data_IF_987956294991
#
_entry.id   IF_987956294991
#
_cell.length_a   1.000
_cell.length_b   1.000
_cell.length_c   1.000
_cell.angle_alpha   90.00
_cell.angle_beta   90.00
_cell.angle_gamma   90.00
#
_symmetry.space_group_name_H-M   'P 1'
#
loop_
_entity.id
_entity.type
_entity.pdbx_description
1 polymer ?
#
# COMPACT_ATOMS: atom_id res chain seq x y z
N UNK A 1 -24.34 -29.56 34.50
CA UNK A 1 -23.29 -28.01 34.03
C UNK A 1 -21.88 -28.95 34.36
N UNK A 2 -21.19 -28.82 32.86
CA UNK A 2 -19.51 -28.41 33.10
C UNK A 2 -18.80 -28.22 33.31
N UNK A 3 -17.94 -28.26 34.10
CA UNK A 3 -17.37 -27.20 34.59
C UNK A 3 -16.04 -27.05 33.59
N UNK A 4 -16.33 -26.02 32.86
CA UNK A 4 -14.67 -25.68 32.11
C UNK A 4 -13.65 -25.66 32.83
N UNK A 5 -12.47 -26.16 32.44
CA UNK A 5 -11.15 -25.64 34.01
C UNK A 5 -10.31 -24.80 32.76
N UNK A 6 -10.52 -23.97 33.43
CA UNK A 6 -9.86 -22.41 32.85
C UNK A 6 -8.15 -22.99 33.01
N UNK A 7 -7.23 -22.93 32.14
CA UNK A 7 -6.01 -22.87 32.39
C UNK A 7 -5.48 -21.67 32.30
N UNK A 8 -4.80 -21.14 33.54
CA UNK A 8 -3.62 -20.46 33.25
C UNK A 8 -2.59 -20.04 32.38
N UNK A 9 -3.18 -19.46 30.70
CA UNK A 9 -1.83 -19.27 30.06
C UNK A 9 -0.82 -18.20 30.35
N UNK A 10 0.14 -18.61 30.00
CA UNK A 10 1.58 -18.12 29.50
C UNK A 10 1.44 -16.65 29.25
N UNK A 11 1.95 -15.41 29.84
CA UNK A 11 1.10 -14.26 29.09
C UNK A 11 2.38 -13.45 28.03
N UNK A 12 3.21 -14.00 28.01
CA UNK A 12 4.60 -13.78 27.01
C UNK A 12 5.44 -14.75 26.52
N UNK A 13 5.76 -14.63 25.52
CA UNK A 13 7.09 -15.39 24.79
C UNK A 13 8.54 -14.72 25.40
N UNK A 14 9.13 -16.16 25.67
CA UNK A 14 10.50 -15.41 26.29
C UNK A 14 11.43 -15.57 24.95
N UNK A 15 10.94 -15.76 24.20
CA UNK A 15 12.08 -15.16 22.56
C UNK A 15 12.71 -13.90 22.46
N UNK A 16 14.20 -13.49 22.62
CA UNK A 16 14.78 -12.33 22.43
C UNK A 16 14.66 -11.89 21.45
N UNK A 17 14.13 -12.45 19.94
CA UNK A 17 14.33 -11.83 19.01
C UNK A 17 12.95 -12.51 17.80
N UNK A 18 12.80 -12.02 16.84
CA UNK A 18 11.67 -12.33 15.79
C UNK A 18 11.95 -12.22 14.93
N UNK A 19 11.31 -12.91 13.70
CA UNK A 19 11.32 -12.60 12.69
C UNK A 19 9.80 -13.06 12.09
N UNK A 20 9.79 -12.03 11.44
CA UNK A 20 8.24 -11.60 10.66
C UNK A 20 8.49 -11.74 9.28
N UNK A 21 7.64 -12.30 9.03
CA UNK A 21 7.40 -12.45 6.82
C UNK A 21 6.31 -13.33 6.71
N UNK A 22 5.43 -12.38 5.89
CA UNK A 22 4.25 -12.53 5.47
C UNK A 22 2.99 -12.82 6.89
N UNK A 23 2.65 -13.86 6.51
CA UNK A 23 1.42 -14.44 8.05
C UNK A 23 2.22 -15.45 9.29
N UNK A 24 3.38 -15.31 9.04
CA UNK A 24 4.62 -15.79 9.84
C UNK A 24 5.45 -14.92 10.76
N UNK A 25 5.38 -15.58 12.23
CA UNK A 25 6.37 -14.85 13.13
C UNK A 25 7.26 -15.61 13.31
N UNK A 26 8.60 -16.04 13.70
CA UNK A 26 9.43 -17.26 13.85
C UNK A 26 10.48 -17.10 15.18
N UNK A 27 10.74 -17.81 15.92
CA UNK A 27 12.17 -17.55 16.49
C UNK A 27 12.97 -18.07 16.13
N UNK A 28 14.21 -16.86 15.94
CA UNK A 28 15.62 -17.87 15.09
C UNK A 28 16.24 -18.93 16.21
N UNK A 29 16.92 -19.88 15.58
CA UNK A 29 17.81 -20.77 16.58
C UNK A 29 18.84 -19.86 17.93
N UNK A 30 18.35 -20.35 18.82
CA UNK A 30 19.03 -19.44 20.32
C UNK A 30 18.25 -18.34 20.30
N UNK A 31 17.41 -17.93 19.99
CA UNK A 31 16.57 -16.81 20.74
C UNK A 31 15.14 -17.16 21.57
N UNK A 32 15.24 -18.59 22.22
CA UNK A 32 14.44 -18.94 23.38
C UNK A 32 13.27 -19.42 22.28
N UNK A 33 12.05 -19.25 22.53
CA UNK A 33 10.73 -19.72 22.45
C UNK A 33 9.39 -19.57 22.81
N UNK A 34 8.26 -19.73 21.49
CA UNK A 34 6.84 -19.40 22.35
C UNK A 34 6.33 -20.47 23.02
N UNK A 35 5.58 -20.05 23.79
CA UNK A 35 5.07 -20.93 25.44
C UNK A 35 4.48 -21.63 24.70
N UNK A 36 4.49 -23.06 25.74
CA UNK A 36 4.12 -24.02 25.17
C UNK A 36 2.76 -24.93 25.12
N UNK A 37 2.23 -23.98 26.10
CA UNK A 37 0.79 -23.74 26.49
C UNK A 37 -0.36 -22.68 25.78
N UNK A 38 0.30 -22.39 24.68
CA UNK A 38 0.01 -21.62 23.57
C UNK A 38 -0.57 -22.40 22.43
N UNK A 39 -1.51 -22.55 21.74
CA UNK A 39 -2.17 -23.22 20.29
C UNK A 39 -3.47 -22.62 19.42
N UNK A 40 -3.69 -22.94 18.14
CA UNK A 40 -4.36 -22.46 17.20
C UNK A 40 -5.93 -21.83 18.00
N UNK A 41 -6.18 -20.72 17.68
CA UNK A 41 -7.38 -19.82 18.17
C UNK A 41 -6.81 -18.68 19.03
N UNK A 42 -5.61 -18.94 19.72
CA UNK A 42 -5.12 -18.32 20.62
C UNK A 42 -5.37 -16.74 20.10
N UNK A 43 -5.44 -15.34 20.46
CA UNK A 43 -5.29 -14.12 20.59
C UNK A 43 -3.73 -13.64 20.89
N UNK A 44 -2.87 -13.43 20.21
CA UNK A 44 -1.89 -12.75 20.53
C UNK A 44 -1.79 -11.18 20.21
N UNK A 45 -1.17 -10.06 21.36
CA UNK A 45 -0.91 -8.87 20.71
C UNK A 45 0.55 -8.98 20.16
N UNK A 46 0.67 -8.32 18.91
CA UNK A 46 2.01 -8.65 18.02
C UNK A 46 2.48 -7.05 18.45
N UNK A 47 3.81 -6.91 18.94
CA UNK A 47 4.10 -5.67 18.15
C UNK A 47 5.67 -5.80 17.17
N UNK A 48 5.10 -5.73 16.49
CA UNK A 48 6.47 -5.92 15.20
C UNK A 48 7.25 -4.20 14.72
N UNK A 49 7.89 -3.34 15.60
CA UNK A 49 8.06 -2.20 15.20
C UNK A 49 9.23 -2.26 14.11
N UNK A 50 8.33 -1.78 13.15
CA UNK A 50 9.26 -0.91 11.84
C UNK A 50 9.50 0.46 11.48
N UNK A 51 10.17 1.02 10.94
CA UNK A 51 10.99 2.28 10.64
C UNK A 51 9.71 3.09 9.94
N UNK A 52 9.16 4.49 10.50
CA UNK A 52 8.41 5.18 9.92
C UNK A 52 9.23 6.49 10.03
N UNK A 53 8.87 7.31 9.21
CA UNK A 53 9.14 8.96 8.93
C UNK A 53 7.64 9.85 8.71
N UNK A 54 7.65 10.61 9.82
CA UNK A 54 7.11 11.58 9.81
C UNK A 54 7.55 12.89 9.72
N UNK A 55 6.68 13.48 8.76
CA UNK A 55 7.00 14.74 7.82
C UNK A 55 6.04 16.12 8.21
N UNK A 56 6.52 17.06 8.28
CA UNK A 56 5.44 18.08 8.67
C UNK A 56 4.40 18.78 7.58
N UNK A 57 3.12 18.85 7.68
CA UNK A 57 1.89 18.82 6.78
C UNK A 57 1.81 20.40 6.57
N UNK A 58 2.71 21.35 7.81
CA UNK A 58 2.07 22.56 7.61
C UNK A 58 0.97 23.17 8.09
N UNK A 59 0.15 23.66 8.40
CA UNK A 59 -1.47 23.49 8.60
C UNK A 59 -2.33 22.36 8.27
N UNK A 60 -1.78 21.74 7.41
CA UNK A 60 -2.57 20.05 7.33
C UNK A 60 -2.26 19.54 8.48
N UNK A 61 -2.64 18.02 8.28
CA UNK A 61 -2.20 16.76 8.83
C UNK A 61 -0.49 16.33 8.05
N UNK A 62 -0.05 15.73 9.25
CA UNK A 62 1.30 15.17 9.14
C UNK A 62 0.89 13.96 8.39
N UNK A 63 2.62 14.15 7.65
CA UNK A 63 2.59 13.07 7.00
C UNK A 63 3.71 11.40 7.33
N UNK A 64 2.70 10.34 7.21
CA UNK A 64 3.14 9.18 7.36
C UNK A 64 4.04 8.88 6.50
N UNK A 65 4.75 8.54 6.49
CA UNK A 65 5.86 7.50 5.19
C UNK A 65 6.58 6.18 6.39
N UNK A 66 6.64 4.94 5.30
CA UNK A 66 6.96 4.04 5.51
C UNK A 66 6.42 2.50 5.10
N UNK A 67 6.54 1.44 5.38
CA UNK A 67 6.17 0.59 5.08
C UNK A 67 4.22 -0.01 5.69
N UNK A 68 3.77 1.30 5.11
CA UNK A 68 2.09 1.60 5.04
C UNK A 68 1.26 0.31 4.36
N UNK A 69 1.97 -0.37 3.31
CA UNK A 69 1.65 -2.01 2.72
C UNK A 69 0.80 -2.97 3.96
N UNK A 70 1.71 -2.85 4.63
CA UNK A 70 1.66 -3.88 5.82
C UNK A 70 0.14 -3.58 6.82
N UNK A 71 -0.38 -2.56 6.66
CA UNK A 71 -1.19 -1.81 7.23
C UNK A 71 -2.46 -1.94 6.28
N UNK A 72 -2.74 -1.86 4.84
CA UNK A 72 -4.00 -1.88 3.89
C UNK A 72 -4.37 -0.61 4.35
N UNK A 73 -3.97 0.88 4.56
CA UNK A 73 -5.11 1.63 4.95
C UNK A 73 -5.86 2.05 4.03
N UNK A 74 -7.39 2.34 4.60
CA UNK A 74 -8.36 2.77 4.19
C UNK A 74 -8.89 4.07 5.22
N UNK A 75 -9.47 5.21 4.34
CA UNK A 75 -9.81 6.15 4.99
C UNK A 75 -11.15 5.75 6.18
N UNK A 76 -11.33 6.12 7.16
CA UNK A 76 -11.77 5.83 8.75
C UNK A 76 -11.38 4.57 9.30
N UNK A 77 -10.11 4.07 8.94
CA UNK A 77 -9.89 3.15 9.35
C UNK A 77 -9.11 3.04 11.09
N UNK A 78 -10.07 2.80 12.14
CA UNK A 78 -9.25 3.07 13.41
C UNK A 78 -8.00 1.91 13.84
N UNK A 79 -6.83 2.35 13.81
CA UNK A 79 -5.24 2.24 14.22
C UNK A 79 -4.95 2.29 15.79
N UNK A 80 -3.99 1.70 16.18
CA UNK A 80 -3.43 1.85 17.26
C UNK A 80 -1.56 1.75 16.50
N UNK A 81 -1.15 3.19 16.85
CA UNK A 81 0.77 3.48 17.03
C UNK A 81 1.14 3.10 18.58
N UNK A 82 2.30 2.17 18.21
CA UNK A 82 2.66 1.57 19.63
C UNK A 82 3.98 2.07 19.07
N UNK A 83 4.78 2.86 20.40
CA UNK A 83 6.35 3.02 19.79
C UNK A 83 6.18 4.99 19.55
N UNK A 84 7.00 4.58 18.99
CA UNK A 84 7.09 6.16 17.91
C UNK A 84 6.04 6.90 17.84
N UNK A 85 5.78 8.34 18.54
CA UNK A 85 4.00 8.62 18.52
C UNK A 85 2.80 7.57 18.72
N UNK A 86 3.51 6.96 19.73
CA UNK A 86 2.02 6.30 20.06
C UNK A 86 0.85 7.02 20.28
N UNK A 87 -0.03 6.26 20.26
CA UNK A 87 -1.66 6.71 20.18
C UNK A 87 -2.63 6.12 19.23
N UNK A 88 -3.94 6.59 19.70
CA UNK A 88 -4.87 5.97 18.66
C UNK A 88 -5.21 7.32 17.74
N UNK A 89 -5.82 6.27 16.81
CA UNK A 89 -5.40 7.32 15.22
C UNK A 89 -6.94 6.60 14.55
N UNK A 90 -7.29 8.16 13.61
CA UNK A 90 -7.94 7.48 12.60
C UNK A 90 -7.41 7.46 11.30
N UNK A 91 -7.06 6.51 9.91
CA UNK A 91 -6.80 7.31 8.91
C UNK A 91 -7.72 8.01 8.08
N UNK A 92 -6.89 9.02 7.86
CA UNK A 92 -7.72 10.23 6.93
C UNK A 92 -7.80 10.03 5.72
N UNK A 93 -6.55 10.09 4.96
CA UNK A 93 -6.14 9.43 3.86
C UNK A 93 -4.89 8.67 3.82
N UNK A 94 -4.87 7.61 2.46
CA UNK A 94 -3.65 6.93 1.66
C UNK A 94 -3.49 7.24 0.40
N UNK A 95 -2.22 7.45 0.33
CA UNK A 95 -1.54 7.58 -1.33
C UNK A 95 -0.90 6.06 -1.18
N UNK A 96 -1.03 5.43 -2.12
CA UNK A 96 -0.14 4.25 -2.39
C UNK A 96 1.11 4.66 -3.25
N UNK A 97 2.06 3.62 -2.90
CA UNK A 97 3.18 4.08 -3.60
C UNK A 97 3.43 3.63 -5.25
N UNK A 98 4.07 4.79 -5.64
CA UNK A 98 3.73 4.23 -7.32
C UNK A 98 5.63 4.98 -7.67
N UNK A 99 6.32 3.43 -8.24
CA UNK A 99 7.53 3.87 -9.12
C UNK A 99 7.58 5.28 -9.66
N UNK A 100 8.98 5.23 -9.96
CA UNK A 100 9.67 6.33 -11.32
C UNK A 100 9.37 5.58 -12.40
N UNK A 101 8.90 6.42 -13.41
CA UNK A 101 8.48 5.59 -14.82
C UNK A 101 9.73 6.81 -15.48
N UNK A 102 10.46 6.35 -16.56
CA UNK A 102 11.89 6.72 -16.43
C UNK A 102 11.12 7.47 -18.32
N UNK A 103 12.12 8.67 -18.54
CA UNK A 103 11.56 8.98 -19.30
C UNK A 103 12.23 7.96 -20.90
N UNK A 104 11.61 8.22 -21.80
CA UNK A 104 12.22 7.68 -23.22
C UNK A 104 12.35 8.96 -24.45
N UNK A 105 13.44 8.97 -25.06
CA UNK A 105 13.77 9.41 -25.84
C UNK A 105 12.60 9.56 -27.29
N UNK A 106 12.36 8.17 -27.60
CA UNK A 106 11.50 7.88 -28.38
C UNK A 106 12.90 7.50 -29.63
N UNK A 107 11.94 6.99 -31.10
CA UNK A 107 12.67 6.69 -32.32
C UNK A 107 11.96 7.50 -33.07
N UNK A 108 12.56 8.45 -34.15
CA UNK A 108 11.73 8.74 -35.15
C UNK A 108 10.84 7.94 -35.90
N UNK A 109 9.83 8.08 -36.33
CA UNK A 109 9.01 7.11 -37.55
C UNK A 109 9.79 7.31 -38.97
N UNK A 110 9.87 7.16 -39.81
CA UNK A 110 10.28 6.92 -41.45
C UNK A 110 9.56 6.41 -42.44
N UNK A 111 9.81 7.03 -43.65
CA UNK A 111 9.35 6.84 -45.10
C UNK A 111 10.16 6.86 -46.08
N UNK A 112 10.29 5.92 -46.70
CA UNK A 112 11.76 6.05 -47.50
C UNK A 112 11.36 5.45 -48.58
N UNK A 113 11.65 5.91 -49.87
CA UNK A 113 11.02 5.78 -51.17
C UNK A 113 11.72 4.32 -51.76
N UNK A 114 11.11 3.45 -52.24
CA UNK A 114 11.41 2.35 -53.19
C UNK A 114 12.46 2.54 -54.06
N UNK A 115 12.02 3.72 -54.61
CA UNK A 115 13.02 4.28 -55.96
C UNK A 115 13.48 5.98 -55.61
N UNK A 116 14.39 6.00 -56.74
CA UNK A 116 14.85 7.35 -56.86
C UNK A 116 13.59 7.99 -57.75
N UNK A 117 13.93 9.48 -57.36
CA UNK A 117 12.35 10.21 -58.12
C UNK A 117 12.66 10.04 -59.57
N UNK A 118 11.48 9.72 -60.27
CA UNK A 118 11.46 9.31 -61.63
C UNK A 118 11.58 11.21 -62.64
N UNK A 119 11.73 12.22 -61.93
CA UNK A 119 11.78 13.27 -62.71
C UNK A 119 12.06 14.61 -61.34
N UNK A 120 12.37 15.42 -61.67
CA UNK A 120 12.78 16.28 -61.24
C UNK A 120 11.96 18.67 -61.24
N UNK A 121 11.69 18.04 -62.73
CA UNK A 121 11.42 18.94 -63.21
C UNK A 121 9.54 19.41 -63.02
N UNK A 122 9.45 20.08 -62.01
CA UNK A 122 7.76 19.95 -61.26
C UNK A 122 7.24 21.24 -61.78
N UNK A 123 8.18 22.36 -62.63
CA UNK A 123 7.26 23.49 -62.90
C UNK A 123 6.76 23.50 -64.29
N UNK A 124 6.90 21.99 -65.52
CA UNK A 124 6.11 22.00 -66.56
C UNK A 124 4.93 20.91 -66.43
N UNK A 125 5.03 19.99 -65.20
CA UNK A 125 3.98 19.46 -64.60
C UNK A 125 4.13 19.25 -63.11
N UNK A 126 3.13 20.15 -62.03
CA UNK A 126 3.21 20.37 -60.95
C UNK A 126 3.27 18.83 -60.20
N UNK A 127 3.94 18.37 -58.92
CA UNK A 127 3.22 17.52 -58.37
C UNK A 127 2.51 17.55 -57.09
N UNK A 128 0.84 17.68 -56.26
CA UNK A 128 0.50 17.50 -55.39
C UNK A 128 0.39 16.35 -54.78
N UNK A 129 1.06 15.76 -53.98
CA UNK A 129 0.97 14.72 -52.75
C UNK A 129 0.42 15.22 -51.26
N UNK A 130 -0.14 14.49 -50.57
CA UNK A 130 -0.23 14.48 -49.26
C UNK A 130 0.58 13.52 -48.23
N UNK A 131 1.69 13.99 -47.21
CA UNK A 131 2.01 13.25 -46.26
C UNK A 131 1.24 12.96 -45.26
N UNK A 132 1.03 11.78 -44.19
CA UNK A 132 0.24 12.13 -42.92
C UNK A 132 0.75 11.45 -41.98
N UNK A 133 0.62 11.79 -40.64
CA UNK A 133 1.38 11.00 -39.36
C UNK A 133 0.38 11.01 -38.46
N UNK A 134 -0.20 9.51 -38.79
CA UNK A 134 -1.04 9.45 -37.73
C UNK A 134 -2.26 9.99 -38.34
N UNK A 135 -3.19 10.65 -37.70
CA UNK A 135 -4.93 11.37 -38.36
C UNK A 135 -4.05 12.35 -38.73
N UNK A 136 -2.69 13.10 -38.66
CA UNK A 136 -2.34 14.68 -39.06
C UNK A 136 -2.37 14.49 -40.81
N UNK A 137 -2.96 15.54 -41.89
CA UNK A 137 -2.34 15.34 -42.99
C UNK A 137 -1.06 17.03 -43.28
N UNK A 138 -0.47 16.72 -44.30
CA UNK A 138 0.55 17.80 -44.70
C UNK A 138 0.59 18.26 -46.18
N UNK A 139 -0.20 18.45 -46.82
CA UNK A 139 -0.71 19.03 -48.26
C UNK A 139 1.16 19.53 -48.47
N UNK A 140 1.31 18.56 -49.60
CA UNK A 140 2.53 19.53 -50.72
C UNK A 140 3.01 19.46 -51.93
N UNK A 141 3.10 20.64 -52.73
CA UNK A 141 2.81 21.08 -54.12
C UNK A 141 4.39 21.44 -54.50
N UNK A 142 4.68 19.96 -55.66
CA UNK A 142 5.77 20.91 -55.93
C UNK A 142 5.61 21.88 -57.74
N UNK A 143 6.45 22.89 -57.77
CA UNK A 143 5.43 23.18 -58.77
C UNK A 143 6.91 24.50 -59.28
N UNK A 144 8.27 24.05 -59.14
CA UNK A 144 9.58 24.70 -59.07
C UNK A 144 10.34 23.46 -59.43
N UNK A 145 11.22 23.89 -60.73
CA UNK A 145 12.13 22.41 -61.25
C UNK A 145 12.97 22.62 -59.99
N UNK A 146 13.80 21.20 -59.49
CA UNK A 146 14.67 21.26 -59.03
C UNK A 146 16.07 20.44 -59.87
N UNK A 147 17.06 20.64 -59.73
CA UNK A 147 18.19 20.14 -60.27
C UNK A 147 18.39 18.39 -60.21
N UNK A 148 18.29 18.22 -58.84
CA UNK A 148 19.01 17.35 -58.35
C UNK A 148 17.76 16.86 -56.75
N UNK A 149 18.35 15.33 -56.46
CA UNK A 149 17.59 15.14 -55.25
C UNK A 149 18.14 16.09 -54.16
N UNK A 150 19.12 16.71 -53.66
CA UNK A 150 19.15 17.62 -52.90
C UNK A 150 18.52 18.62 -52.80
N UNK A 151 18.65 19.22 -54.28
CA UNK A 151 17.26 20.57 -54.49
C UNK A 151 15.60 20.15 -54.14
N UNK A 152 15.30 18.59 -54.48
CA UNK A 152 14.26 18.33 -54.26
C UNK A 152 14.18 18.63 -52.76
N UNK A 153 15.09 17.41 -52.28
CA UNK A 153 14.81 17.80 -50.53
C UNK A 153 15.02 19.18 -50.14
N UNK A 154 15.80 20.14 -50.56
CA UNK A 154 15.59 21.81 -50.23
C UNK A 154 14.02 21.67 -50.42
N UNK A 155 13.61 21.99 -51.72
CA UNK A 155 12.32 22.42 -52.21
C UNK A 155 11.37 21.85 -50.86
N UNK A 156 11.57 20.65 -50.45
CA UNK A 156 10.57 19.61 -49.28
C UNK A 156 10.48 20.85 -48.39
N UNK A 157 12.11 20.85 -47.25
CA UNK A 157 11.78 21.15 -46.40
C UNK A 157 11.68 22.50 -45.81
N UNK A 158 11.36 23.42 -47.68
CA UNK A 158 11.04 24.64 -47.26
C UNK A 158 9.22 24.44 -47.21
N UNK A 159 8.76 23.76 -47.40
CA UNK A 159 7.22 23.31 -47.67
C UNK A 159 6.78 23.22 -45.85
N UNK A 160 8.01 21.99 -45.79
CA UNK A 160 7.47 21.01 -44.55
C UNK A 160 7.92 21.63 -43.11
N UNK A 161 8.17 23.29 -43.49
CA UNK A 161 8.96 24.12 -42.83
C UNK A 161 7.84 24.01 -41.32
N UNK A 162 7.89 24.16 -39.89
CA UNK A 162 6.92 23.99 -38.90
C UNK A 162 6.38 22.89 -38.65
N UNK A 163 6.58 22.07 -39.71
CA UNK A 163 5.48 20.21 -39.89
C UNK A 163 6.45 19.73 -38.89
N UNK A 164 6.24 18.51 -38.58
CA UNK A 164 6.85 17.26 -37.52
C UNK A 164 7.54 16.63 -38.74
N UNK A 165 7.88 16.71 -39.69
CA UNK A 165 8.11 15.73 -40.87
C UNK A 165 9.33 16.93 -41.72
N UNK A 166 10.57 15.72 -41.62
CA UNK A 166 11.57 16.17 -42.32
C UNK A 166 12.12 15.90 -43.70
N UNK A 167 11.94 16.08 -45.05
CA UNK A 167 13.12 15.39 -45.96
C UNK A 167 13.92 15.24 -45.80
N UNK A 168 14.94 13.84 -46.27
CA UNK A 168 16.40 13.55 -46.44
C UNK A 168 16.44 12.70 -47.28
N UNK A 169 17.94 12.79 -48.29
CA UNK A 169 18.32 11.78 -48.88
C UNK A 169 18.88 10.20 -47.99
N UNK A 170 18.68 9.78 -48.36
CA UNK A 170 19.45 7.88 -48.06
C UNK A 170 19.56 7.51 -49.38
N UNK A 171 20.75 6.72 -49.20
CA UNK A 171 21.69 5.97 -50.45
C UNK A 171 21.08 6.29 -51.74
N UNK A 172 20.23 7.59 -52.26
CA UNK A 172 19.73 7.82 -53.90
C UNK A 172 18.28 7.98 -53.28
N UNK A 173 17.96 7.58 -52.76
CA UNK A 173 16.54 7.86 -52.29
C UNK A 173 16.34 8.90 -51.49
N UNK A 174 14.49 9.54 -51.68
CA UNK A 174 14.20 10.04 -50.79
C UNK A 174 13.59 9.96 -49.25
N UNK A 175 13.49 9.88 -48.04
CA UNK A 175 13.36 9.65 -46.97
C UNK A 175 12.33 11.06 -46.32
N UNK A 176 11.12 10.66 -45.94
CA UNK A 176 10.77 11.36 -44.82
C UNK A 176 10.90 11.00 -43.32
N UNK A 177 11.37 11.60 -42.74
CA UNK A 177 11.66 11.38 -41.33
C UNK A 177 11.16 12.27 -40.17
N UNK A 178 10.52 11.92 -38.92
CA UNK A 178 9.63 12.26 -38.04
C UNK A 178 10.72 13.26 -36.96
N UNK A 179 10.22 14.21 -36.90
CA UNK A 179 11.28 15.50 -35.82
C UNK A 179 10.89 15.39 -34.14
N UNK A 180 11.49 15.36 -33.60
CA UNK A 180 11.16 15.35 -31.85
C UNK A 180 10.83 16.28 -31.81
N UNK A 181 9.76 16.63 -30.59
CA UNK A 181 9.35 14.97 -29.94
C UNK A 181 8.83 13.94 -30.87
N UNK A 182 8.85 12.62 -30.89
CA UNK A 182 8.80 12.08 -31.58
C UNK A 182 7.21 11.61 -31.01
N UNK A 183 6.41 11.42 -31.38
CA UNK A 183 4.52 11.43 -31.71
C UNK A 183 4.59 9.05 -32.11
N UNK A 184 5.92 8.64 -32.20
CA UNK A 184 5.78 7.31 -32.73
C UNK A 184 4.40 6.72 -33.58
N UNK A 185 4.19 7.80 -34.87
CA UNK A 185 2.94 7.55 -35.55
C UNK A 185 3.51 6.91 -36.88
N UNK A 186 3.02 5.96 -37.47
CA UNK A 186 3.81 5.98 -39.17
C UNK A 186 3.25 7.27 -39.59
N UNK A 187 4.44 7.26 -40.98
CA UNK A 187 4.35 8.59 -41.95
C UNK A 187 3.89 7.80 -42.86
N UNK A 188 2.99 8.19 -43.78
CA UNK A 188 2.91 7.78 -44.74
C UNK A 188 2.47 8.85 -46.29
N UNK A 189 1.84 8.44 -47.22
CA UNK A 189 2.51 9.37 -48.60
C UNK A 189 1.07 8.96 -49.46
N UNK A 190 0.34 9.59 -50.22
CA UNK A 190 -0.75 9.79 -51.48
C UNK A 190 -0.12 10.19 -52.45
N UNK A 191 -0.52 9.89 -53.38
CA UNK A 191 -0.19 10.93 -54.66
C UNK A 191 1.30 10.93 -54.86
N UNK A 192 2.37 10.18 -53.84
CA UNK A 192 3.90 10.72 -54.00
C UNK A 192 4.62 9.74 -54.82
N UNK A 193 4.55 9.14 -55.74
CA UNK A 193 5.12 7.92 -56.17
C UNK A 193 5.69 8.28 -57.25
N UNK A 194 5.73 9.37 -57.65
CA UNK A 194 7.03 10.19 -58.56
C UNK A 194 8.03 10.14 -58.12
N UNK A 195 8.45 10.66 -56.80
CA UNK A 195 9.13 11.11 -55.83
C UNK A 195 9.88 9.85 -54.61
N UNK A 196 8.51 8.77 -54.70
CA UNK A 196 8.78 7.31 -53.84
C UNK A 196 8.74 6.76 -54.00
N UNK A 197 8.57 6.08 -55.38
CA UNK A 197 8.49 4.79 -56.28
C UNK A 197 6.79 4.32 -55.66
N UNK A 198 6.78 3.13 -56.00
CA UNK A 198 5.74 2.14 -55.96
C UNK A 198 5.51 1.35 -54.64
N UNK A 199 6.22 1.47 -54.16
CA UNK A 199 6.23 0.52 -52.95
C UNK A 199 7.35 1.06 -51.64
N UNK A 200 6.89 2.84 -51.43
CA UNK A 200 8.04 2.74 -49.98
C UNK A 200 7.98 2.31 -48.70
N UNK A 201 8.86 1.99 -48.52
CA UNK A 201 9.08 1.37 -46.88
C UNK A 201 8.77 2.18 -45.75
N UNK A 202 8.09 2.01 -45.06
CA UNK A 202 7.76 2.17 -43.52
C UNK A 202 8.55 1.54 -42.50
N UNK A 203 8.88 2.65 -41.21
CA UNK A 203 9.34 2.39 -39.95
C UNK A 203 8.72 3.05 -39.14
N UNK A 204 7.85 2.62 -38.14
CA UNK A 204 7.29 3.63 -37.45
C UNK A 204 8.07 2.82 -35.90
N UNK A 205 8.20 4.21 -35.55
CA UNK A 205 9.01 4.93 -34.19
C UNK A 205 8.32 4.75 -33.07
N UNK A 206 9.23 5.19 -31.91
CA UNK A 206 8.59 5.27 -30.90
C UNK A 206 8.09 6.56 -30.11
N UNK A 207 7.15 6.43 -29.31
CA UNK A 207 7.16 7.85 -28.78
C UNK A 207 7.79 8.67 -27.88
N UNK A 208 8.19 9.84 -27.98
CA UNK A 208 8.79 10.42 -26.84
C UNK A 208 7.93 10.47 -25.85
N UNK A 209 8.79 9.90 -24.52
CA UNK A 209 7.96 10.06 -23.17
C UNK A 209 8.49 10.98 -22.19
N UNK A 210 7.72 11.86 -21.10
CA UNK A 210 8.14 12.49 -20.19
C UNK A 210 8.01 11.46 -19.29
N UNK A 211 9.47 11.30 -18.33
CA UNK A 211 9.25 10.39 -16.53
C UNK A 211 8.14 10.74 -16.06
N UNK A 212 7.63 10.11 -14.94
CA UNK A 212 7.02 10.49 -13.98
C UNK A 212 7.90 10.48 -12.77
N UNK A 213 8.89 11.29 -11.41
CA UNK A 213 8.83 10.80 -10.68
C UNK A 213 8.34 9.65 -9.36
N UNK A 214 9.17 9.22 -8.78
CA UNK A 214 8.83 8.08 -7.66
C UNK A 214 7.70 8.94 -6.48
N UNK A 215 6.64 7.97 -6.34
CA UNK A 215 5.90 8.71 -5.60
C UNK A 215 5.98 7.43 -4.23
N UNK A 216 6.26 7.75 -3.13
CA UNK A 216 6.52 7.49 -1.91
C UNK A 216 4.97 7.05 -1.15
N UNK A 217 4.87 5.43 -0.66
CA UNK A 217 3.22 5.75 0.31
C UNK A 217 3.32 6.72 1.45
N UNK A 218 1.83 7.05 1.32
CA UNK A 218 1.80 8.41 2.12
C UNK A 218 0.77 8.11 3.09
N UNK A 219 0.23 8.82 4.38
CA UNK A 219 -1.01 8.29 5.00
C UNK A 219 -0.99 9.65 6.04
N UNK A 220 -1.92 10.09 6.19
CA UNK A 220 -2.42 11.21 6.87
C UNK A 220 -3.57 10.79 8.16
N UNK A 221 -3.87 11.67 9.28
CA UNK A 221 -4.30 10.72 10.36
C UNK A 221 -4.93 11.95 11.06
N UNK A 222 -6.18 11.80 11.64
CA UNK A 222 -7.09 12.20 12.19
C UNK A 222 -7.04 11.61 13.75
N UNK A 223 -7.26 12.57 14.54
CA UNK A 223 -7.56 12.33 16.19
C UNK A 223 -8.46 11.46 16.44
N UNK A 224 -9.65 10.49 17.09
CA UNK A 224 -10.72 10.20 17.26
C UNK A 224 -11.87 10.94 17.30
N UNK A 225 -11.61 12.40 17.45
CA UNK A 225 -12.76 13.42 16.93
C UNK A 225 -12.89 14.18 15.74
N UNK A 226 -11.96 13.56 15.15
CA UNK A 226 -12.13 13.87 13.78
C UNK A 226 -10.98 14.99 13.20
N UNK A 227 -10.25 15.84 14.43
CA UNK A 227 -9.42 16.89 14.05
C UNK A 227 -8.25 16.05 13.62
N UNK A 228 -7.84 17.06 12.31
CA UNK A 228 -6.23 16.53 11.65
C UNK A 228 -5.53 16.51 13.12
N UNK A 229 -4.04 15.87 12.72
CA UNK A 229 -3.44 15.44 13.31
C UNK A 229 -1.95 15.99 12.74
N UNK A 230 -1.80 16.98 13.25
CA UNK A 230 -0.56 17.87 13.50
C UNK A 230 0.70 18.21 14.24
N UNK A 231 0.94 17.27 14.87
CA UNK A 231 1.82 17.47 15.84
C UNK A 231 2.83 16.24 16.18
N UNK A 232 2.31 15.06 15.30
CA UNK A 232 3.59 14.29 15.20
C UNK A 232 5.14 14.34 15.24
N UNK A 233 5.77 14.12 16.69
CA UNK A 233 7.03 14.10 16.22
C UNK A 233 7.79 13.83 15.46
N UNK A 234 8.47 14.44 14.45
CA UNK A 234 8.72 14.63 12.86
C UNK A 234 10.47 13.77 12.84
N UNK A 235 10.59 13.24 11.67
CA UNK A 235 11.41 12.69 11.66
C UNK A 235 11.08 10.91 11.37
N UNK A 236 12.42 10.23 11.89
CA UNK A 236 12.29 8.74 12.08
C UNK A 236 11.67 8.44 13.23
N UNK A 237 11.62 7.45 13.31
CA UNK A 237 10.84 6.58 14.54
C UNK A 237 10.28 4.96 14.57
N UNK A 238 10.64 3.89 15.66
CA UNK A 238 10.37 2.93 15.38
C UNK A 238 8.82 2.64 15.92
N UNK A 239 8.09 1.92 14.90
CA UNK A 239 6.99 1.95 15.62
C UNK A 239 6.29 0.61 15.11
N UNK A 240 5.09 0.10 15.84
CA UNK A 240 3.88 -0.95 15.28
C UNK A 240 2.76 0.03 15.15
N UNK A 241 2.35 -0.01 13.33
CA UNK A 241 1.10 0.43 13.21
C UNK A 241 -0.38 -0.78 12.82
N UNK A 242 -0.99 -0.63 13.44
CA UNK A 242 -2.21 -1.82 12.78
C UNK A 242 -3.00 -1.38 13.45
N UNK A 243 -4.83 -2.18 12.98
CA UNK A 243 -5.93 -2.20 13.71
C UNK A 243 -5.85 -1.76 14.88
N UNK A 244 -6.71 -1.24 15.98
CA UNK A 244 -6.52 -0.94 17.35
C UNK A 244 -6.78 -2.49 18.00
N UNK A 245 -5.40 -2.95 19.32
CA UNK A 245 -5.28 -3.66 19.99
C UNK A 245 -4.49 -4.76 19.37
N UNK A 246 -3.92 -4.21 18.06
CA UNK A 246 -2.81 -4.99 17.60
C UNK A 246 -2.61 -6.51 17.51
N UNK A 247 -3.86 -6.74 17.78
CA UNK A 247 -4.39 -8.45 17.99
C UNK A 247 -4.47 -9.17 16.59
N UNK A 248 -3.45 -10.41 16.83
CA UNK A 248 -3.88 -11.72 15.80
C UNK A 248 -4.06 -12.96 16.26
N UNK A 249 -4.74 -13.67 15.26
CA UNK A 249 -5.38 -15.27 15.75
C UNK A 249 -4.03 -16.24 14.97
N UNK A 250 -3.46 -16.86 16.09
CA UNK A 250 -2.84 -18.01 15.92
C UNK A 250 -3.47 -18.66 15.51
N UNK A 251 -3.17 -19.21 13.96
CA UNK A 251 -3.83 -20.44 12.91
C UNK A 251 -2.97 -21.80 13.11
N UNK A 252 -1.61 -21.60 13.04
CA UNK A 252 -0.46 -22.73 13.76
C UNK A 252 0.84 -22.53 14.41
N UNK A 253 0.74 -23.56 14.66
CA UNK A 253 1.14 -23.25 16.13
C UNK A 253 2.34 -24.35 16.17
N UNK A 254 3.93 -24.02 16.54
CA UNK A 254 4.79 -24.70 16.96
C UNK A 254 5.45 -23.72 17.97
N UNK A 255 6.60 -24.34 18.50
CA UNK A 255 7.19 -23.50 19.88
C UNK A 255 8.23 -22.58 18.98
N UNK A 256 8.46 -22.39 17.61
CA UNK A 256 9.53 -21.89 16.94
C UNK A 256 8.92 -21.12 16.00
N UNK A 257 7.89 -21.27 15.78
CA UNK A 257 6.83 -20.79 14.55
C UNK A 257 5.29 -20.38 14.70
N UNK A 258 4.70 -19.20 14.70
CA UNK A 258 3.36 -18.98 14.61
C UNK A 258 3.09 -18.92 13.07
N UNK A 259 1.95 -19.47 12.82
CA UNK A 259 1.04 -18.90 11.56
C UNK A 259 -0.14 -18.27 12.26
N UNK A 260 -0.11 -16.54 11.82
CA UNK A 260 -1.49 -15.79 12.11
C UNK A 260 -2.43 -15.38 11.24
N UNK A 261 -3.37 -14.71 11.62
CA UNK A 261 -4.66 -13.93 10.89
C UNK A 261 -4.41 -13.03 12.06
N UNK A 262 -4.64 -11.78 11.01
CA UNK A 262 -4.54 -10.28 11.38
C UNK A 262 -6.29 -9.80 12.10
N UNK A 263 -6.31 -9.43 13.28
CA UNK A 263 -7.99 -8.92 13.55
C UNK A 263 -8.27 -7.87 13.44
N UNK A 264 -9.32 -7.46 13.01
CA UNK A 264 -9.78 -5.75 12.84
C UNK A 264 -9.64 -5.26 14.40
N UNK A 265 -10.15 -3.66 14.12
CA UNK A 265 -10.40 -2.87 15.94
C UNK A 265 -11.92 -3.49 16.41
N UNK A 266 -12.75 -4.00 15.49
CA UNK A 266 -13.95 -4.69 16.07
C UNK A 266 -13.95 -6.10 16.35
N UNK A 267 -12.64 -6.76 16.08
CA UNK A 267 -12.38 -7.97 16.31
C UNK A 267 -12.43 -9.47 15.45
N UNK A 268 -12.72 -8.79 14.36
CA UNK A 268 -13.52 -9.77 13.05
C UNK A 268 -11.84 -9.87 12.46
N UNK A 269 -12.08 -11.07 11.28
CA UNK A 269 -10.79 -11.58 10.87
C UNK A 269 -10.29 -10.50 9.66
N UNK A 270 -9.42 -9.77 9.44
CA UNK A 270 -9.19 -9.33 8.46
C UNK A 270 -8.74 -9.70 7.15
N UNK A 271 -9.58 -10.26 6.47
CA UNK A 271 -9.20 -10.50 5.24
C UNK A 271 -8.75 -9.72 4.20
N UNK A 272 -8.31 -8.80 4.59
CA UNK A 272 -7.38 -7.71 3.85
C UNK A 272 -5.81 -7.54 3.86
N UNK A 273 -5.83 -8.40 4.91
CA UNK A 273 -4.33 -7.93 5.77
C UNK A 273 -3.36 -8.42 4.69
N UNK A 274 -2.77 -7.58 4.15
CA UNK A 274 -1.31 -8.61 3.22
C UNK A 274 -0.25 -9.49 3.73
N UNK A 275 0.06 -9.51 5.33
CA UNK A 275 1.42 -9.98 5.88
C UNK A 275 2.29 -8.88 6.62
N UNK A 276 3.34 -9.59 6.95
CA UNK A 276 4.47 -8.19 8.07
C UNK A 276 5.12 -7.96 6.59
N UNK A 277 5.93 -7.20 6.49
CA UNK A 277 7.09 -7.20 5.79
C UNK A 277 8.62 -8.11 6.57
N UNK A 278 9.31 -8.82 5.76
CA UNK A 278 10.34 -9.49 6.70
C UNK A 278 11.28 -8.54 7.11
N UNK A 279 11.23 -8.98 8.45
CA UNK A 279 11.90 -8.10 9.36
C UNK A 279 12.36 -8.81 10.16
N UNK A 280 13.92 -9.00 10.55
CA UNK A 280 13.79 -10.01 12.21
C UNK A 280 14.29 -8.19 13.06
N UNK A 281 13.89 -8.99 14.45
CA UNK A 281 14.04 -7.94 15.73
C UNK A 281 14.37 -8.11 16.26
N UNK A 282 14.84 -7.25 17.59
CA UNK A 282 15.45 -7.03 18.73
C UNK A 282 14.29 -6.87 19.57
N UNK A 283 13.70 -5.78 19.15
CA UNK A 283 12.69 -4.90 20.11
C UNK A 283 10.65 -5.68 19.61
N UNK A 284 10.76 -7.00 19.11
CA UNK A 284 9.18 -7.25 19.20
C UNK A 284 9.18 -7.88 20.04
N UNK A 285 7.83 -7.95 20.45
CA UNK A 285 7.32 -8.47 21.54
C UNK A 285 5.56 -9.13 20.97
N UNK A 286 5.68 -10.29 21.60
CA UNK A 286 4.31 -11.51 21.45
C UNK A 286 4.11 -11.75 22.62
N UNK A 287 2.82 -11.02 23.30
CA UNK A 287 1.93 -11.24 24.32
C UNK A 287 0.57 -12.17 24.00
N UNK A 288 -0.07 -12.34 25.49
CA UNK A 288 -0.93 -13.26 25.22
C UNK A 288 -2.31 -11.84 25.50
N UNK A 289 -3.23 -12.14 23.89
CA UNK A 289 -4.45 -10.59 24.48
C UNK A 289 -5.08 -11.21 25.65
N UNK A 290 -5.10 -9.96 26.08
CA UNK A 290 -6.24 -9.69 27.50
C UNK A 290 -7.37 -10.22 27.26
N UNK A 291 -8.22 -10.39 25.83
CA UNK A 291 -9.32 -11.44 25.19
C UNK A 291 -9.69 -12.72 26.09
N UNK A 292 -8.22 -13.27 25.96
CA UNK A 292 -7.88 -15.03 26.78
C UNK A 292 -7.91 -14.92 27.94
N UNK A 293 -7.81 -13.82 28.53
CA UNK A 293 -7.90 -13.70 30.03
C UNK A 293 -9.32 -13.76 30.38
N UNK A 294 -9.86 -15.20 30.59
CA UNK A 294 -11.24 -14.76 31.14
C UNK A 294 -11.00 -14.90 32.98
N UNK A 295 -11.89 -13.92 33.25
CA UNK A 295 -11.99 -13.91 34.92
C UNK A 295 -11.92 -15.09 35.41
N UNK A 296 -10.74 -15.95 35.70
CA UNK A 296 -10.87 -17.16 36.29
C UNK A 296 -12.09 -17.32 37.35
N UNK A 297 -13.09 -18.09 37.53
CA UNK A 297 -13.77 -18.74 38.64
C UNK A 297 -13.12 -19.30 39.97
N UNK A 298 -12.96 -18.08 41.32
CA UNK A 298 -12.38 -18.14 42.08
C UNK A 298 -12.06 -19.24 43.05
N UNK A 299 -12.99 -20.59 42.16
CA UNK A 299 -13.42 -21.86 43.08
C UNK A 299 -14.38 -21.36 43.46
N UNK A 300 -15.38 -22.85 44.16
CA UNK A 300 -16.04 -22.47 44.86
C UNK A 300 -15.51 -22.83 46.59
N UNK A 301 -15.67 -21.62 47.93
CA UNK A 301 -15.51 -22.21 49.03
C UNK A 301 -16.60 -21.99 49.84
N UNK A 302 -16.43 -23.18 51.09
CA UNK A 302 -18.17 -23.25 52.01
C UNK A 302 -17.37 -21.86 52.66
N UNK A 303 -18.49 -21.17 52.23
CA UNK A 303 -19.01 -19.82 53.20
C UNK A 303 -18.84 -19.40 55.02
N UNK A 304 -19.88 -20.77 55.48
CA UNK A 304 -19.42 -21.07 57.03
C UNK A 304 -18.75 -22.32 57.24
N UNK A 305 -18.89 -22.30 58.43
CA UNK A 305 -18.25 -23.34 58.96
C UNK A 305 -18.91 -24.85 59.01
N UNK A 306 -19.02 -26.43 59.30
CA UNK A 306 -19.86 -27.21 59.21
C UNK A 306 -20.66 -27.38 60.45
N UNK A 307 -21.97 -27.38 60.25
CA UNK A 307 -23.32 -27.00 60.97
C UNK A 307 -23.57 -25.73 61.21
N UNK A 308 -23.51 -24.64 60.40
CA UNK A 308 -23.80 -23.57 60.23
C UNK A 308 -24.46 -22.84 59.03
N UNK A 309 -25.67 -22.24 59.21
CA UNK A 309 -26.10 -21.90 58.09
C UNK A 309 -25.96 -20.55 57.84
N UNK A 310 -25.75 -20.18 56.42
CA UNK A 310 -25.02 -18.91 55.85
C UNK A 310 -27.43 -18.46 55.87
N UNK A 311 -27.40 -17.61 56.14
CA UNK A 311 -28.74 -16.71 56.12
C UNK A 311 -28.73 -15.17 55.38
N UNK A 312 -27.62 -14.76 54.95
CA UNK A 312 -27.13 -13.89 53.91
C UNK A 312 -25.82 -14.08 53.04
N UNK A 313 -25.68 -13.58 52.19
CA UNK A 313 -24.50 -12.89 51.38
C UNK A 313 -24.52 -11.63 50.53
N UNK A 314 -23.54 -10.93 51.16
CA UNK A 314 -23.15 -9.99 50.74
C UNK A 314 -22.24 -10.19 49.85
N UNK A 315 -22.32 -9.47 48.91
CA UNK A 315 -21.03 -9.52 47.31
C UNK A 315 -20.48 -8.15 47.23
N UNK A 316 -19.78 -7.41 47.41
CA UNK A 316 -19.19 -6.17 46.99
C UNK A 316 -17.71 -5.88 46.09
N UNK A 317 -17.97 -5.62 45.11
CA UNK A 317 -17.62 -5.14 43.75
C UNK A 317 -16.65 -3.81 43.92
N UNK A 318 -15.40 -3.89 44.44
CA UNK A 318 -14.47 -2.59 44.44
C UNK A 318 -14.58 -2.34 43.26
N UNK A 319 -14.03 -0.92 42.65
CA UNK A 319 -13.42 -0.30 41.99
C UNK A 319 -12.10 1.11 42.56
N UNK A 320 -10.86 0.55 42.82
CA UNK A 320 -10.12 0.98 42.99
C UNK A 320 -10.05 2.78 42.54
N UNK A 321 -10.87 2.97 41.15
CA UNK A 321 -10.36 4.18 40.54
C UNK A 321 -11.80 4.37 40.43
N UNK A 322 -13.03 4.03 41.04
CA UNK A 322 -14.36 4.61 40.85
C UNK A 322 -14.92 3.65 39.71
N UNK A 323 -16.44 4.36 39.88
CA UNK A 323 -17.52 3.47 39.30
C UNK A 323 -17.92 3.89 37.75
N UNK A 324 -17.29 4.68 37.04
CA UNK A 324 -17.27 5.68 35.98
C UNK A 324 -16.43 6.12 35.21
N UNK A 325 -16.73 6.28 33.92
CA UNK A 325 -15.93 6.94 33.13
C UNK A 325 -15.81 8.63 33.30
N UNK A 326 -14.70 9.27 33.47
CA UNK A 326 -14.95 10.25 33.43
C UNK A 326 -14.00 10.84 31.59
N UNK A 327 -15.39 11.59 30.55
CA UNK A 327 -15.35 12.50 29.41
C UNK A 327 -13.91 13.52 29.78
N UNK A 328 -13.64 14.13 28.43
CA UNK A 328 -12.63 15.12 28.59
C UNK A 328 -13.08 16.05 28.93
N UNK A 329 -14.51 16.36 28.59
CA UNK A 329 -15.09 17.53 28.91
C UNK A 329 -15.65 17.34 30.56
N UNK A 330 -15.43 16.44 31.41
CA UNK A 330 -16.19 16.12 32.74
C UNK A 330 -17.29 15.42 32.77
N UNK A 331 -17.64 15.04 31.61
CA UNK A 331 -19.17 14.45 31.54
C UNK A 331 -19.34 12.63 32.04
N UNK A 332 -19.60 12.38 32.82
CA UNK A 332 -19.85 11.18 33.27
C UNK A 332 -20.21 10.33 31.66
N UNK A 333 -19.88 8.95 31.99
CA UNK A 333 -19.86 8.36 30.92
C UNK A 333 -19.86 6.67 31.82
N UNK A 334 -20.82 5.11 31.43
CA UNK A 334 -20.88 4.17 31.59
C UNK A 334 -19.92 3.31 31.12
N UNK A 335 -19.41 2.37 32.21
CA UNK A 335 -18.44 1.11 31.38
C UNK A 335 -19.07 0.28 31.45
N UNK A 336 -19.68 -0.80 30.52
CA UNK A 336 -20.26 -1.68 31.03
C UNK A 336 -19.63 -2.86 31.61
N UNK A 337 -19.54 -3.78 32.46
CA UNK A 337 -18.84 -4.42 33.22
C UNK A 337 -19.57 -5.45 33.54
N UNK A 338 -19.20 -7.38 33.59
CA UNK A 338 -20.35 -8.38 33.73
C UNK A 338 -19.52 -8.60 35.17
N UNK A 339 -20.60 -9.34 35.48
CA UNK A 339 -20.53 -9.84 36.86
C UNK A 339 -21.25 -11.30 36.87
N UNK A 340 -20.69 -12.60 37.58
CA UNK A 340 -20.85 -13.59 37.60
C UNK A 340 -20.88 -14.01 39.02
N UNK A 341 -21.70 -14.42 39.72
CA UNK A 341 -22.14 -14.59 40.75
C UNK A 341 -22.96 -16.27 40.85
N UNK A 342 -22.24 -17.61 41.37
CA UNK A 342 -23.40 -18.62 41.75
C UNK A 342 -23.35 -18.82 43.02
N UNK A 343 -24.37 -19.44 43.04
CA UNK A 343 -24.30 -20.26 44.74
C UNK A 343 -25.07 -21.81 44.74
N UNK A 344 -24.53 -22.72 45.78
CA UNK A 344 -25.18 -23.75 46.08
C UNK A 344 -25.32 -24.03 47.78
N UNK A 345 -26.35 -25.15 47.63
CA UNK A 345 -26.78 -25.82 49.07
C UNK A 345 -25.46 -26.43 48.95
N UNK A 346 -24.74 -26.33 49.95
CA UNK A 346 -23.43 -27.50 49.91
C UNK A 346 -24.05 -28.71 51.09
N UNK A 347 -25.10 -29.22 51.27
CA UNK A 347 -25.81 -29.96 51.78
C UNK A 347 -26.40 -31.19 50.92
N UNK A 348 -27.33 -30.00 49.99
CA UNK A 348 -28.22 -30.81 49.03
C UNK A 348 -27.08 -31.30 47.85
N UNK A 349 -26.15 -30.73 47.69
CA UNK A 349 -25.29 -30.93 46.37
C UNK A 349 -23.50 -31.49 46.77
N UNK A 350 -23.22 -32.02 47.92
CA UNK A 350 -22.55 -32.55 48.27
C UNK A 350 -21.40 -31.68 48.30
N UNK A 351 -19.54 -32.22 49.22
CA UNK A 351 -18.64 -31.27 49.09
C UNK A 351 -18.24 -31.00 47.78
N UNK A 352 -17.88 -29.93 47.57
CA UNK A 352 -17.42 -29.44 46.01
C UNK A 352 -15.60 -29.83 46.33
#
# INVERSE_FOLDING_TARGET
LELTVATDLTRSATASAYQFVDDTISVPAGSGQFPADWSNGVIVRVLAPYTYTVIDGGAGRDIVRGPLWMLNPAPGMQIEVAGANAGLYVVYSYTPFRPAIPPSPGTASTLTGSAAPSRYDFNVTPLSFTLARGGSTYPVTLSTATTDLGGLVSELNSQLSGTPIQAQQVSGLLRFVELTPFAGQAITASGAATILGSSPVRATGTPTTSGTPEQPAEMTLDYDGGEPVVGLALGQGLATIGPRGLRYRITAFSTSLLEVERLTSSGAVDAGWPGFDNMQTVNGLVTLDASNLQGGYRGPFACCPENEKVTELEWTITYASGLLGIGREGQFYEIPTYYAFEYRDMDVAGAW
#
